data_IF_383329658750
#
_entry.id   IF_383329658750
#
_cell.length_a   1.000
_cell.length_b   1.000
_cell.length_c   1.000
_cell.angle_alpha   90.00
_cell.angle_beta   90.00
_cell.angle_gamma   90.00
#
_symmetry.space_group_name_H-M   'P 1'
#
loop_
_entity.id
_entity.type
_entity.pdbx_description
1 polymer ?
#
# COMPACT_ATOMS: atom_id res chain seq x y z
N UNK A 1 38.39 1.00 0.34
CA UNK A 1 37.58 2.82 0.10
C UNK A 1 36.25 1.86 0.60
N UNK A 2 35.55 1.25 -0.55
CA UNK A 2 33.97 1.20 -0.13
C UNK A 2 33.35 0.63 0.93
N UNK A 3 34.50 -0.44 2.14
CA UNK A 3 34.19 -0.58 3.32
C UNK A 3 34.07 0.34 4.62
N UNK A 4 35.36 1.94 3.80
CA UNK A 4 35.72 2.88 4.69
C UNK A 4 34.61 3.84 4.29
N UNK A 5 34.23 4.28 3.31
CA UNK A 5 32.71 4.89 3.03
C UNK A 5 31.53 4.50 2.25
N UNK A 6 30.75 3.72 3.13
CA UNK A 6 29.87 3.08 2.23
C UNK A 6 29.08 3.66 2.04
N UNK A 7 28.64 4.71 2.49
CA UNK A 7 27.82 5.79 2.02
C UNK A 7 27.94 6.62 1.36
N UNK A 8 29.26 6.56 0.57
CA UNK A 8 29.80 7.26 -0.72
C UNK A 8 29.96 6.39 -1.79
N UNK A 9 29.27 5.64 -2.21
CA UNK A 9 29.47 4.45 -3.14
C UNK A 9 28.68 5.17 -4.58
N UNK A 10 29.67 5.12 -5.05
CA UNK A 10 28.14 6.34 -6.50
C UNK A 10 27.83 5.26 -7.55
N UNK A 11 26.76 5.64 -8.37
CA UNK A 11 26.33 4.88 -9.50
C UNK A 11 26.09 6.09 -10.41
N UNK A 12 26.19 5.99 -11.82
CA UNK A 12 26.08 6.99 -12.68
C UNK A 12 24.81 7.12 -13.14
N UNK A 13 24.30 7.71 -13.40
CA UNK A 13 22.73 8.21 -13.66
C UNK A 13 22.49 8.37 -14.97
N UNK A 14 23.69 8.71 -16.45
CA UNK A 14 23.53 8.22 -17.71
C UNK A 14 24.87 8.01 -17.98
N UNK A 15 24.57 6.89 -18.89
CA UNK A 15 26.23 6.83 -19.43
C UNK A 15 27.24 7.90 -20.05
N UNK A 16 28.12 8.07 -19.36
CA UNK A 16 29.36 8.54 -19.72
C UNK A 16 29.43 9.84 -19.41
N UNK A 17 28.10 10.36 -18.84
CA UNK A 17 27.94 11.61 -17.72
C UNK A 17 28.21 11.84 -16.90
N UNK A 18 28.25 13.16 -16.34
CA UNK A 18 29.31 13.37 -15.40
C UNK A 18 28.44 13.43 -13.41
N UNK A 19 27.12 12.54 -13.90
CA UNK A 19 26.11 12.93 -12.66
C UNK A 19 26.12 11.60 -11.77
N UNK A 20 26.30 11.32 -10.85
CA UNK A 20 26.14 10.13 -9.80
C UNK A 20 25.03 10.34 -8.94
N UNK A 21 24.45 9.77 -8.24
CA UNK A 21 23.45 8.97 -6.77
C UNK A 21 24.84 8.46 -6.03
N UNK A 22 24.80 9.03 -5.37
CA UNK A 22 25.46 8.02 -3.95
C UNK A 22 24.40 7.24 -2.80
N UNK A 23 25.59 6.40 -2.34
CA UNK A 23 24.47 5.08 -1.63
C UNK A 23 23.62 5.92 -0.81
N UNK A 24 23.99 7.21 -0.35
CA UNK A 24 23.24 7.80 0.57
C UNK A 24 21.73 8.35 0.19
N UNK A 25 21.59 8.38 -1.14
CA UNK A 25 20.71 9.20 -2.15
C UNK A 25 20.67 10.48 -2.17
N UNK A 26 21.97 11.13 -1.96
CA UNK A 26 22.50 12.43 -2.73
C UNK A 26 23.06 12.20 -3.86
N UNK A 27 23.12 13.58 -4.84
CA UNK A 27 23.11 13.35 -6.37
C UNK A 27 24.72 14.08 -5.52
N UNK A 28 25.65 13.70 -6.75
CA UNK A 28 27.00 14.27 -7.23
C UNK A 28 27.40 14.12 -8.16
N UNK A 29 28.56 14.96 -8.63
CA UNK A 29 29.24 15.52 -9.42
C UNK A 29 30.56 15.18 -9.20
N UNK A 30 30.82 14.67 -11.15
CA UNK A 30 32.54 14.15 -11.28
C UNK A 30 32.94 15.33 -12.42
N UNK A 31 33.78 15.94 -12.48
CA UNK A 31 34.43 16.77 -13.27
C UNK A 31 34.01 16.39 -14.87
N UNK A 32 33.72 17.23 -15.48
CA UNK A 32 33.35 16.20 -17.15
C UNK A 32 34.84 15.81 -17.87
N UNK A 33 36.05 16.61 -17.25
CA UNK A 33 36.87 16.21 -18.43
C UNK A 33 37.81 15.17 -17.71
N UNK A 34 37.32 14.41 -16.48
CA UNK A 34 37.60 13.59 -15.61
C UNK A 34 37.50 11.80 -16.59
N UNK A 35 38.59 10.84 -16.76
CA UNK A 35 38.29 9.63 -17.26
C UNK A 35 37.63 8.65 -16.67
N UNK A 36 37.26 9.33 -15.06
CA UNK A 36 36.58 8.42 -14.51
C UNK A 36 34.92 8.47 -15.00
N UNK A 37 34.38 9.89 -15.30
CA UNK A 37 32.96 9.49 -15.82
C UNK A 37 32.72 8.16 -17.10
N UNK A 38 34.05 7.68 -17.85
CA UNK A 38 33.81 5.67 -17.86
C UNK A 38 33.18 4.90 -17.25
N UNK A 39 33.51 5.24 -15.44
CA UNK A 39 32.80 4.06 -14.81
C UNK A 39 31.45 4.40 -14.08
N UNK A 40 31.03 2.82 -14.43
CA UNK A 40 29.55 3.18 -13.55
C UNK A 40 29.29 3.10 -12.42
N UNK A 41 30.40 2.83 -11.60
CA UNK A 41 30.23 2.68 -10.21
C UNK A 41 31.99 3.59 -9.74
N UNK A 42 31.66 4.51 -8.85
CA UNK A 42 32.75 4.26 -8.32
C UNK A 42 32.83 5.01 -6.58
N UNK A 43 33.54 5.05 -6.00
CA UNK A 43 33.66 5.57 -4.47
C UNK A 43 34.39 6.77 -4.20
N UNK A 44 33.60 7.59 -3.92
CA UNK A 44 34.11 9.47 -3.78
C UNK A 44 34.80 9.13 -1.98
N UNK A 45 36.27 9.37 -1.92
CA UNK A 45 36.98 9.46 -0.84
C UNK A 45 36.83 11.44 0.20
N UNK A 46 36.52 12.00 -1.03
CA UNK A 46 36.76 13.70 -0.74
C UNK A 46 35.46 13.71 -1.83
N UNK A 47 34.46 14.34 -0.87
CA UNK A 47 33.18 15.16 -1.43
C UNK A 47 33.12 16.82 -1.11
N UNK A 48 32.59 17.09 -1.83
CA UNK A 48 32.51 18.60 -0.79
C UNK A 48 31.08 19.19 -2.07
N UNK A 49 30.10 19.78 -0.73
CA UNK A 49 28.77 20.58 -1.22
C UNK A 49 28.90 22.12 -0.72
N UNK A 50 28.84 23.18 -1.44
CA UNK A 50 28.08 24.19 -0.93
C UNK A 50 26.49 24.56 -0.23
N UNK A 51 26.53 24.82 1.18
CA UNK A 51 25.18 24.44 1.44
C UNK A 51 24.14 25.24 0.49
N UNK A 52 23.12 24.52 0.62
CA UNK A 52 21.98 25.18 -0.27
C UNK A 52 22.01 24.89 -1.55
N UNK A 53 22.80 23.54 -2.48
CA UNK A 53 23.11 23.27 -3.52
C UNK A 53 22.84 21.48 -3.10
N UNK A 54 21.71 21.43 -4.32
CA UNK A 54 20.94 20.08 -4.21
C UNK A 54 22.35 19.00 -4.82
N UNK A 55 23.24 19.09 -4.96
CA UNK A 55 24.64 18.27 -5.34
C UNK A 55 26.12 18.54 -4.76
N UNK A 56 26.69 17.45 -4.74
CA UNK A 56 27.78 17.43 -4.30
C UNK A 56 29.44 17.30 -4.86
N UNK A 57 29.76 17.89 -5.35
CA UNK A 57 31.46 17.75 -5.95
C UNK A 57 32.19 16.31 -5.28
N UNK A 58 32.23 15.44 -6.36
CA UNK A 58 33.77 14.66 -6.26
C UNK A 58 34.86 15.52 -6.52
N UNK A 59 35.84 15.16 -5.44
CA UNK A 59 37.20 16.11 -5.39
C UNK A 59 38.37 14.75 -5.89
N UNK A 60 38.03 13.28 -5.18
CA UNK A 60 38.50 12.23 -5.04
C UNK A 60 37.78 11.10 -5.46
N UNK A 61 38.00 10.25 -6.03
CA UNK A 61 37.18 8.93 -6.30
C UNK A 61 37.99 7.85 -6.80
N UNK A 62 37.67 6.45 -6.61
CA UNK A 62 37.96 5.82 -7.05
C UNK A 62 36.74 4.60 -8.37
N UNK A 63 37.12 4.13 -9.52
CA UNK A 63 36.47 2.98 -9.68
C UNK A 63 36.00 1.83 -8.92
N UNK A 64 34.86 1.75 -9.26
CA UNK A 64 34.66 0.34 -8.20
C UNK A 64 34.30 -0.47 -9.66
N UNK A 65 34.66 -1.57 -9.33
CA UNK A 65 34.60 -3.00 -10.52
C UNK A 65 32.87 -3.35 -9.75
N UNK A 66 32.05 -3.86 -10.78
CA UNK A 66 30.58 -3.91 -10.75
C UNK A 66 30.74 -5.64 -9.78
N UNK A 67 31.78 -6.50 -10.51
CA UNK A 67 32.10 -7.43 -9.91
C UNK A 67 32.31 -7.36 -8.15
N UNK A 68 32.41 -6.55 -8.06
CA UNK A 68 32.45 -6.34 -6.54
C UNK A 68 31.72 -6.37 -5.63
N UNK A 69 30.37 -6.28 -5.94
CA UNK A 69 28.76 -6.18 -5.84
C UNK A 69 28.79 -7.59 -5.55
N UNK A 70 29.21 -8.29 -5.92
CA UNK A 70 28.79 -9.54 -5.79
C UNK A 70 29.64 -10.67 -5.01
N UNK A 71 30.94 -10.32 -4.90
CA UNK A 71 32.03 -10.85 -4.33
C UNK A 71 32.49 -10.22 -2.84
N UNK A 72 33.47 -9.16 -2.62
CA UNK A 72 33.52 -8.48 -1.46
C UNK A 72 33.00 -7.69 -0.65
N UNK A 73 31.97 -7.02 -1.22
CA UNK A 73 30.89 -6.30 -0.97
C UNK A 73 29.44 -7.04 -0.53
N UNK A 74 29.37 -8.08 -1.00
CA UNK A 74 28.50 -8.91 -0.63
C UNK A 74 27.92 -8.66 0.44
N UNK A 75 28.27 -8.35 1.63
CA UNK A 75 27.34 -8.46 3.21
C UNK A 75 26.63 -6.85 3.05
N UNK A 76 27.70 -5.75 2.13
CA UNK A 76 26.89 -4.32 1.89
C UNK A 76 25.39 -4.03 0.87
N UNK A 77 24.97 -5.72 0.66
CA UNK A 77 24.00 -5.58 -0.30
C UNK A 77 22.69 -5.97 0.23
N UNK A 78 21.97 -5.04 -0.06
CA UNK A 78 20.41 -5.83 0.66
C UNK A 78 19.79 -5.98 -0.83
N UNK A 79 19.17 -7.34 -0.40
CA UNK A 79 18.07 -8.10 -0.93
C UNK A 79 17.00 -7.78 -0.31
N UNK A 80 15.89 -6.81 -1.59
CA UNK A 80 14.49 -6.84 -0.68
C UNK A 80 13.80 -7.73 -1.95
N UNK A 81 13.19 -8.38 -1.14
CA UNK A 81 11.42 -8.49 -2.57
C UNK A 81 10.34 -7.53 -1.99
N UNK A 82 9.75 -7.55 -3.02
CA UNK A 82 9.10 -6.11 -3.23
C UNK A 82 7.65 -6.36 -4.17
N UNK A 83 6.46 -6.49 -3.69
CA UNK A 83 5.35 -6.63 -4.79
C UNK A 83 4.74 -5.58 -4.82
N UNK A 84 4.59 -4.67 -5.92
CA UNK A 84 3.56 -3.90 -6.37
C UNK A 84 2.41 -4.54 -7.39
N UNK A 85 1.23 -4.01 -7.06
CA UNK A 85 -0.16 -3.84 -7.70
C UNK A 85 0.39 -2.84 -9.26
N UNK A 86 0.73 -3.88 -10.35
CA UNK A 86 0.83 -3.27 -12.03
C UNK A 86 -0.80 -3.29 -12.69
N UNK A 87 -1.26 -1.75 -12.46
CA UNK A 87 -2.89 -1.49 -13.20
C UNK A 87 -2.65 -1.76 -14.49
N UNK A 88 -1.26 -1.32 -15.39
CA UNK A 88 -0.75 -1.56 -16.28
C UNK A 88 -1.37 -2.76 -17.28
N UNK A 89 -0.47 -4.26 -16.42
CA UNK A 89 -0.41 -5.14 -16.27
C UNK A 89 -1.92 -5.88 -16.06
N UNK A 90 -2.48 -5.36 -15.12
CA UNK A 90 -3.84 -5.66 -14.26
C UNK A 90 -3.35 -6.74 -13.18
N UNK A 91 -2.07 -6.99 -12.14
CA UNK A 91 -1.79 -7.91 -11.80
C UNK A 91 -0.73 -7.80 -11.01
N UNK A 92 -0.88 -8.41 -9.79
CA UNK A 92 0.74 -8.12 -9.26
C UNK A 92 2.46 -8.26 -10.16
N UNK A 93 2.76 -7.67 -10.14
CA UNK A 93 4.54 -7.84 -10.35
C UNK A 93 5.41 -7.52 -9.04
N UNK A 94 5.53 -8.74 -9.03
CA UNK A 94 6.89 -8.99 -7.92
C UNK A 94 8.24 -8.62 -8.73
N UNK A 95 9.39 -7.92 -7.81
CA UNK A 95 10.76 -8.15 -8.27
C UNK A 95 11.47 -8.12 -6.72
N UNK A 96 12.67 -8.78 -7.27
CA UNK A 96 13.79 -8.62 -6.42
C UNK A 96 14.35 -7.79 -6.35
N UNK A 97 14.97 -6.99 -5.94
CA UNK A 97 15.83 -5.86 -6.11
C UNK A 97 16.69 -6.38 -4.93
N UNK A 98 18.00 -5.66 -5.67
CA UNK A 98 19.68 -5.75 -4.97
C UNK A 98 20.35 -4.05 -4.51
N UNK A 99 20.06 -3.71 -3.54
CA UNK A 99 20.50 -2.71 -3.23
C UNK A 99 22.05 -2.38 -2.20
N UNK A 100 22.37 -1.47 -2.42
CA UNK A 100 23.60 -0.62 -1.72
C UNK A 100 23.15 0.56 -1.03
N UNK A 101 22.82 0.76 0.07
CA UNK A 101 21.97 2.04 0.81
C UNK A 101 20.76 2.10 -0.72
N UNK A 102 20.88 3.14 -0.82
CA UNK A 102 19.70 3.95 -2.24
C UNK A 102 19.72 3.40 -3.63
N UNK A 103 21.14 2.73 -3.60
CA UNK A 103 21.49 2.55 -5.26
C UNK A 103 20.83 1.14 -5.38
N UNK A 104 20.06 1.60 -6.62
CA UNK A 104 20.01 -0.35 -7.19
C UNK A 104 20.79 -1.15 -8.06
N UNK A 105 21.03 -2.04 -7.85
CA UNK A 105 22.37 -2.35 -8.49
C UNK A 105 21.12 -3.15 -9.61
N UNK A 106 20.68 -4.39 -9.62
CA UNK A 106 19.43 -4.91 -10.38
C UNK A 106 18.25 -5.40 -9.79
N UNK A 107 17.10 -5.61 -10.20
CA UNK A 107 15.77 -5.91 -10.16
C UNK A 107 15.48 -6.85 -11.17
N UNK A 108 15.38 -7.84 -10.26
CA UNK A 108 14.39 -9.12 -11.61
C UNK A 108 13.01 -9.45 -10.98
N UNK A 109 12.26 -9.60 -11.84
CA UNK A 109 10.87 -10.04 -11.94
C UNK A 109 10.68 -11.63 -11.26
N UNK A 110 10.06 -11.65 -10.22
CA UNK A 110 10.06 -12.74 -9.65
C UNK A 110 8.46 -13.71 -10.41
N UNK A 111 8.85 -14.63 -9.62
CA UNK A 111 7.59 -15.61 -10.70
C UNK A 111 6.94 -16.20 -9.58
N UNK A 112 7.04 -15.98 -8.07
CA UNK A 112 6.51 -15.88 -6.90
C UNK A 112 6.75 -15.23 -5.60
N UNK A 113 6.01 -14.53 -5.00
CA UNK A 113 5.77 -14.08 -3.97
C UNK A 113 5.12 -14.18 -2.97
N UNK A 114 5.74 -13.84 -1.67
CA UNK A 114 5.65 -14.21 -0.17
C UNK A 114 4.01 -13.45 -0.17
N UNK A 115 3.05 -14.52 0.40
CA UNK A 115 1.80 -14.13 0.54
C UNK A 115 1.40 -13.15 1.25
N UNK A 116 2.34 -12.55 2.46
CA UNK A 116 2.96 -11.28 3.00
C UNK A 116 2.79 -9.96 2.50
N UNK A 117 3.63 -10.19 1.76
CA UNK A 117 4.03 -8.84 0.82
C UNK A 117 3.06 -8.75 -0.59
N UNK A 118 2.51 -10.21 -0.79
CA UNK A 118 1.16 -9.96 -1.46
C UNK A 118 -0.01 -8.83 -0.91
N UNK A 119 -0.34 -9.66 -0.04
CA UNK A 119 -1.03 -8.97 1.14
C UNK A 119 -0.83 -6.94 1.44
N UNK A 120 0.26 -7.23 1.97
CA UNK A 120 0.81 -5.64 1.85
C UNK A 120 0.46 -4.67 0.72
N UNK A 121 1.04 -5.02 -0.51
CA UNK A 121 0.68 -4.40 -1.11
C UNK A 121 -0.80 -4.39 -1.90
N UNK A 122 -1.71 -5.30 -1.62
CA UNK A 122 -2.97 -5.26 -1.68
C UNK A 122 -3.44 -4.09 -1.14
N UNK A 123 -3.06 -3.96 0.51
CA UNK A 123 -3.67 -3.22 1.37
C UNK A 123 -3.17 -2.01 0.83
N UNK A 124 -1.64 -1.80 0.61
CA UNK A 124 -1.34 -0.12 0.07
C UNK A 124 -1.86 0.13 -1.20
N UNK A 125 -2.66 -1.21 -2.13
CA UNK A 125 -3.28 -0.54 -3.69
C UNK A 125 -5.00 -0.02 -2.92
N UNK A 126 -5.36 -0.82 -1.85
CA UNK A 126 -6.49 -0.05 -1.33
C UNK A 126 -6.84 1.43 -0.91
N UNK A 127 -5.42 1.26 -0.15
CA UNK A 127 -5.63 3.10 0.77
C UNK A 127 -5.30 3.64 -0.97
N UNK A 128 -4.63 3.47 -1.73
CA UNK A 128 -4.14 4.78 -2.69
C UNK A 128 -5.67 4.97 -3.61
N UNK A 129 -6.35 3.33 -4.27
CA UNK A 129 -7.26 3.67 -4.35
C UNK A 129 -9.03 3.91 -3.52
N UNK A 130 -9.25 3.83 -2.41
CA UNK A 130 -10.39 3.73 -2.01
C UNK A 130 -10.52 2.74 -1.77
N UNK A 131 -11.74 2.85 -0.91
CA UNK A 131 -12.89 1.85 -1.00
C UNK A 131 -13.78 1.14 -1.82
N UNK A 132 -13.42 2.37 -3.26
CA UNK A 132 -13.92 1.58 -4.74
C UNK A 132 -13.47 0.46 -5.84
N UNK A 133 -12.31 0.12 -5.23
CA UNK A 133 -11.94 -0.94 -5.34
C UNK A 133 -13.00 -2.56 -5.17
N UNK A 134 -13.48 -2.57 -4.14
CA UNK A 134 -14.53 -3.27 -3.70
C UNK A 134 -15.54 -3.32 -4.37
N UNK A 135 -16.54 -5.12 -4.37
CA UNK A 135 -18.03 -4.48 -4.72
C UNK A 135 -18.59 -4.10 -3.50
N UNK A 136 -19.36 -3.26 -3.70
CA UNK A 136 -20.44 -2.84 -2.36
C UNK A 136 -21.65 -2.83 -2.87
N UNK A 137 -22.31 -3.83 -2.44
CA UNK A 137 -23.78 -4.38 -3.37
C UNK A 137 -24.76 -3.52 -2.44
N UNK A 138 -25.77 -3.30 -2.51
CA UNK A 138 -26.71 -2.62 -1.53
C UNK A 138 -27.28 -3.29 -0.65
N UNK A 139 -27.30 -4.38 -0.43
CA UNK A 139 -27.06 -5.09 1.10
C UNK A 139 -25.88 -4.58 2.50
N UNK A 140 -24.58 -4.42 1.62
CA UNK A 140 -23.53 -4.13 2.61
C UNK A 140 -24.04 -2.59 2.61
N UNK A 141 -24.31 -1.95 1.38
CA UNK A 141 -24.56 -0.49 1.84
C UNK A 141 -25.93 -0.10 3.30
N UNK A 142 -26.56 -0.53 2.34
CA UNK A 142 -28.05 -1.16 3.93
C UNK A 142 -27.23 -1.24 5.26
N UNK A 143 -26.43 -2.57 5.42
CA UNK A 143 -26.09 -2.96 6.63
C UNK A 143 -25.16 -1.68 7.24
N UNK A 144 -24.11 -1.27 6.28
CA UNK A 144 -23.23 0.13 6.51
C UNK A 144 -24.05 0.93 7.37
N UNK A 145 -24.99 1.71 6.72
CA UNK A 145 -25.71 2.44 7.15
C UNK A 145 -26.65 2.59 8.38
N UNK A 146 -27.01 1.30 8.63
CA UNK A 146 -27.34 0.86 9.60
C UNK A 146 -26.66 0.88 10.88
N UNK A 147 -25.67 0.14 11.06
CA UNK A 147 -24.07 0.67 11.70
C UNK A 147 -23.78 1.74 11.83
N UNK A 148 -24.07 2.79 10.75
CA UNK A 148 -23.57 4.23 11.23
C UNK A 148 -24.96 5.49 12.01
N UNK A 149 -26.16 5.07 11.73
CA UNK A 149 -27.27 5.39 11.81
C UNK A 149 -27.00 4.73 14.10
N UNK A 150 -27.00 3.49 14.18
CA UNK A 150 -26.69 3.23 15.64
C UNK A 150 -25.86 3.86 16.31
N UNK A 151 -24.77 4.19 15.49
CA UNK A 151 -23.57 4.74 16.43
C UNK A 151 -23.89 6.11 16.00
N UNK A 152 -24.39 6.97 15.42
CA UNK A 152 -24.65 8.47 15.61
C UNK A 152 -25.51 8.41 16.65
N UNK A 153 -26.58 7.66 16.65
CA UNK A 153 -27.72 7.48 17.88
C UNK A 153 -27.14 7.26 19.41
N UNK A 154 -25.78 6.47 19.49
CA UNK A 154 -25.27 6.63 20.83
C UNK A 154 -25.84 5.08 21.39
N UNK A 155 -26.43 4.39 20.55
CA UNK A 155 -27.60 3.06 21.10
C UNK A 155 -26.68 2.17 21.16
N UNK A 156 -27.20 1.65 22.92
CA UNK A 156 -27.04 0.41 23.41
C UNK A 156 -26.59 -0.73 22.20
N UNK A 157 -25.79 -2.18 23.14
CA UNK A 157 -24.66 -2.19 23.56
C UNK A 157 -23.30 -1.04 23.82
N UNK A 158 -23.71 0.06 22.71
CA UNK A 158 -22.50 1.15 22.30
C UNK A 158 -21.51 0.46 21.86
N UNK A 159 -20.12 1.56 21.41
CA UNK A 159 -19.07 0.99 20.57
C UNK A 159 -19.15 0.46 19.28
N UNK A 160 -20.15 0.90 18.90
CA UNK A 160 -20.66 0.77 17.38
C UNK A 160 -18.80 1.11 16.21
N UNK A 161 -18.50 0.39 15.65
CA UNK A 161 -17.85 0.78 14.52
C UNK A 161 -17.59 1.92 13.84
N UNK A 162 -16.37 2.52 13.58
CA UNK A 162 -16.42 3.10 12.48
C UNK A 162 -16.47 2.69 11.31
N UNK A 163 -17.44 2.60 10.29
CA UNK A 163 -17.63 1.92 9.09
C UNK A 163 -18.26 3.09 8.01
N UNK A 164 -17.47 4.49 8.23
CA UNK A 164 -17.57 5.31 7.37
C UNK A 164 -16.43 5.17 6.12
N UNK A 165 -16.30 5.78 5.10
CA UNK A 165 -14.93 5.39 4.18
C UNK A 165 -13.83 5.58 5.20
N UNK A 166 -13.72 6.64 5.43
CA UNK A 166 -12.25 7.28 6.18
C UNK A 166 -12.15 5.76 7.42
N UNK A 167 -13.14 5.37 8.03
CA UNK A 167 -12.55 4.48 9.27
C UNK A 167 -12.25 3.44 9.00
N UNK A 168 -12.90 3.07 7.80
CA UNK A 168 -13.19 1.79 6.61
C UNK A 168 -11.40 1.49 6.46
N UNK A 169 -10.71 2.66 5.61
CA UNK A 169 -9.74 3.02 5.42
C UNK A 169 -8.15 2.78 6.31
N UNK A 170 -8.69 3.10 7.22
CA UNK A 170 -7.75 3.21 8.76
C UNK A 170 -7.68 1.95 9.25
N UNK A 171 -8.10 0.98 8.95
CA UNK A 171 -8.76 -0.04 9.73
C UNK A 171 -8.42 -1.47 8.80
N UNK A 172 -8.23 -1.12 7.93
CA UNK A 172 -8.01 -2.48 6.50
C UNK A 172 -7.14 -3.12 7.34
N UNK A 173 -5.97 -3.19 7.93
CA UNK A 173 -5.18 -4.23 7.84
C UNK A 173 -5.88 -5.11 9.29
N UNK A 174 -7.16 -4.63 9.82
CA UNK A 174 -7.81 -5.17 11.03
C UNK A 174 -8.78 -6.21 10.41
N UNK A 175 -9.73 -5.76 9.48
CA UNK A 175 -10.72 -5.82 8.98
C UNK A 175 -11.04 -6.59 7.87
N UNK A 176 -9.94 -6.00 6.59
CA UNK A 176 -9.66 -6.91 5.15
C UNK A 176 -8.33 -7.83 5.44
N UNK A 177 -7.21 -7.18 5.57
CA UNK A 177 -5.90 -8.09 5.84
C UNK A 177 -6.10 -9.99 5.56
N UNK A 178 -6.76 -10.46 6.79
CA UNK A 178 -7.32 -11.20 7.54
C UNK A 178 -7.79 -12.54 5.69
N UNK A 179 -8.47 -11.97 5.06
CA UNK A 179 -9.37 -12.53 3.92
C UNK A 179 -8.77 -11.92 2.54
N UNK A 180 -7.42 -11.44 2.19
CA UNK A 180 -6.76 -10.94 1.12
C UNK A 180 -5.74 -12.75 0.88
N UNK A 181 -5.94 -13.30 1.99
CA UNK A 181 -5.10 -14.40 1.58
C UNK A 181 -5.92 -15.21 0.10
N UNK A 182 -4.52 -15.65 -0.61
CA UNK A 182 -5.20 -16.12 -2.16
C UNK A 182 -5.71 -15.16 -3.48
N UNK A 183 -5.76 -13.84 -3.06
CA UNK A 183 -6.37 -12.95 -3.95
C UNK A 183 -4.97 -12.24 -4.97
N UNK A 184 -5.05 -12.80 -5.87
CA UNK A 184 -4.21 -12.63 -7.38
C UNK A 184 -4.76 -11.83 -8.16
N UNK A 185 -5.38 -10.91 -8.48
CA UNK A 185 -6.17 -10.23 -8.95
C UNK A 185 -7.39 -9.20 -8.73
N UNK A 186 -7.55 -7.91 -9.39
CA UNK A 186 -8.81 -7.26 -9.17
C UNK A 186 -9.99 -7.95 -9.38
N UNK A 187 -10.05 -9.36 -9.99
CA UNK A 187 -11.27 -10.02 -9.93
C UNK A 187 -11.81 -10.55 -8.44
N UNK A 188 -10.32 -11.17 -8.37
CA UNK A 188 -10.49 -12.12 -6.53
C UNK A 188 -10.72 -11.10 -5.47
N UNK A 189 -9.95 -9.79 -5.74
CA UNK A 189 -10.57 -8.69 -4.80
C UNK A 189 -12.08 -8.05 -4.72
N UNK A 190 -13.10 -8.62 -6.04
CA UNK A 190 -14.14 -8.00 -6.07
C UNK A 190 -15.00 -9.33 -5.83
N UNK A 191 -14.52 -10.41 -6.19
CA UNK A 191 -15.18 -11.52 -5.23
C UNK A 191 -15.26 -11.98 -3.77
N UNK A 192 -14.46 -10.78 -3.15
CA UNK A 192 -14.62 -11.05 -1.68
C UNK A 192 -16.45 -10.87 -1.20
N UNK A 193 -16.62 -12.07 -0.13
CA UNK A 193 -17.71 -11.39 0.20
C UNK A 193 -17.90 -10.27 1.47
N UNK A 194 -17.84 -9.03 0.99
CA UNK A 194 -17.75 -7.91 1.82
C UNK A 194 -19.11 -7.94 2.96
N UNK A 195 -20.47 -8.76 2.76
CA UNK A 195 -21.38 -8.91 3.66
C UNK A 195 -20.58 -9.55 5.44
N UNK A 196 -20.05 -10.67 4.88
CA UNK A 196 -19.53 -11.77 5.59
C UNK A 196 -18.53 -11.15 6.35
N UNK A 197 -17.47 -10.13 5.96
CA UNK A 197 -16.15 -9.59 6.29
C UNK A 197 -16.71 -8.61 6.99
N UNK A 198 -17.56 -7.36 6.85
CA UNK A 198 -18.34 -6.69 8.31
C UNK A 198 -18.50 -6.98 8.37
N UNK A 199 -19.89 -7.77 8.74
CA UNK A 199 -20.41 -8.21 9.61
C UNK A 199 -19.71 -8.69 10.60
N UNK A 200 -18.44 -9.35 10.47
CA UNK A 200 -17.36 -9.96 11.52
C UNK A 200 -16.48 -8.85 12.16
N UNK A 201 -17.10 -7.60 12.17
CA UNK A 201 -17.18 -6.59 13.12
C UNK A 201 -17.51 -6.47 14.39
N UNK A 202 -18.97 -6.58 13.93
CA UNK A 202 -19.97 -6.48 15.12
C UNK A 202 -19.66 -8.30 16.21
N UNK A 203 -19.74 -7.50 17.43
CA UNK A 203 -19.57 -8.75 17.80
C UNK A 203 -21.02 -9.51 18.25
N UNK A 204 -21.29 -10.59 18.90
CA UNK A 204 -22.76 -10.74 18.77
C UNK A 204 -23.64 -10.21 19.60
N UNK A 205 -23.68 -9.61 20.67
CA UNK A 205 -24.83 -8.44 21.30
C UNK A 205 -24.65 -7.53 20.08
N UNK A 206 -24.23 -6.87 19.73
CA UNK A 206 -24.49 -5.68 18.53
C UNK A 206 -24.81 -6.25 17.09
N UNK A 207 -24.81 -7.51 16.76
CA UNK A 207 -25.09 -7.96 15.85
C UNK A 207 -26.87 -8.12 16.34
N UNK A 208 -27.15 -8.63 17.38
CA UNK A 208 -28.42 -8.52 17.97
C UNK A 208 -29.39 -7.52 18.05
N UNK A 209 -28.32 -6.18 18.52
CA UNK A 209 -28.98 -4.96 18.65
C UNK A 209 -29.22 -4.47 17.00
N UNK A 210 -28.23 -4.75 16.34
CA UNK A 210 -28.31 -4.19 15.35
C UNK A 210 -29.80 -4.42 13.85
N UNK A 211 -30.12 -6.06 14.47
CA UNK A 211 -31.62 -6.26 13.85
C UNK A 211 -32.38 -5.80 14.58
N UNK A 212 -32.21 -5.69 15.26
CA UNK A 212 -33.56 -5.49 17.00
C UNK A 212 -34.08 -3.48 16.59
N UNK A 213 -33.01 -2.70 16.71
CA UNK A 213 -32.90 -1.42 16.87
C UNK A 213 -33.27 -1.39 14.95
N UNK A 214 -32.29 -1.20 14.41
CA UNK A 214 -32.63 -0.97 13.23
C UNK A 214 -33.00 -2.47 12.38
N UNK A 215 -33.92 -3.36 12.20
CA UNK A 215 -34.52 -3.88 11.37
C UNK A 215 -34.56 -4.10 10.03
N UNK A 216 -34.32 -4.49 8.91
CA UNK A 216 -34.01 -4.60 7.35
C UNK A 216 -35.47 -4.34 7.20
N UNK A 217 -35.86 -4.76 7.31
CA UNK A 217 -37.73 -4.70 6.84
C UNK A 217 -38.90 -4.76 8.27
N UNK A 218 -39.77 -3.86 8.05
CA UNK A 218 -41.09 -3.81 8.85
C UNK A 218 -42.22 -4.54 8.77
N UNK A 219 -43.09 -4.94 9.61
CA UNK A 219 -44.78 -4.83 9.33
C UNK A 219 -45.50 -3.80 9.43
N UNK A 220 -45.94 -3.32 8.48
CA UNK A 220 -46.78 -2.34 8.78
C UNK A 220 -48.49 -2.92 9.59
N UNK A 221 -48.83 -2.10 10.01
CA UNK A 221 -50.43 -2.57 10.39
C UNK A 221 -51.33 -3.47 9.74
N UNK A 222 -51.31 -2.57 8.37
CA UNK A 222 -51.53 -3.37 7.35
C UNK A 222 -51.61 -5.19 6.66
N UNK A 223 -50.35 -5.42 7.57
CA UNK A 223 -49.88 -6.90 8.01
C UNK A 223 -48.66 -7.01 6.99
N UNK A 224 -48.46 -6.58 5.95
CA UNK A 224 -47.37 -6.37 4.73
C UNK A 224 -46.14 -5.84 5.27
N UNK A 225 -45.00 -6.98 4.92
CA UNK A 225 -43.57 -6.59 5.35
C UNK A 225 -43.25 -5.52 4.16
N UNK A 226 -42.60 -4.48 4.78
CA UNK A 226 -42.15 -3.41 4.33
C UNK A 226 -40.27 -3.24 4.27
N UNK A 227 -39.47 -3.08 3.08
CA UNK A 227 -37.89 -2.96 3.26
C UNK A 227 -38.03 -1.12 4.15
N UNK A 228 -36.89 -1.34 4.57
CA UNK A 228 -36.52 0.40 5.34
C UNK A 228 -35.28 0.51 4.30
N UNK A 229 -35.02 1.83 3.49
CA UNK A 229 -34.49 2.01 3.18
C UNK A 229 -33.18 3.06 4.10
N UNK A 230 -32.16 2.32 4.53
CA UNK A 230 -31.63 3.47 5.48
C UNK A 230 -30.23 3.92 4.95
N UNK A 231 -29.52 3.82 3.36
CA UNK A 231 -29.34 4.87 2.63
C UNK A 231 -29.65 6.08 2.68
N UNK A 232 -30.63 6.75 2.95
CA UNK A 232 -31.89 8.08 2.79
C UNK A 232 -31.28 8.12 4.51
N UNK A 233 -31.32 9.74 4.76
CA UNK A 233 -31.25 10.28 5.88
C UNK A 233 -32.82 11.20 5.96
N UNK A 234 -33.81 11.39 6.80
CA UNK A 234 -33.92 10.52 7.73
C UNK A 234 -34.06 8.41 6.81
N UNK A 235 -34.01 7.80 7.54
CA UNK A 235 -34.24 5.81 7.18
C UNK A 235 -35.66 6.01 6.57
N UNK A 236 -35.66 5.47 5.09
CA UNK A 236 -37.48 5.62 4.76
C UNK A 236 -38.36 3.87 4.42
N UNK A 237 -39.01 4.57 4.67
CA UNK A 237 -39.91 3.28 4.66
C UNK A 237 -41.38 3.42 3.81
N UNK A 238 -40.76 3.21 2.44
CA UNK A 238 -41.96 3.15 1.53
C UNK A 238 -43.32 2.58 1.35
N UNK A 239 -44.64 3.20 1.98
CA UNK A 239 -45.44 2.76 1.86
C UNK A 239 -46.87 3.38 1.01
N UNK A 240 -47.78 2.59 0.14
CA UNK A 240 -48.83 3.64 -0.05
C UNK A 240 -49.88 3.70 0.55
N UNK A 241 -50.40 5.06 0.95
CA UNK A 241 -51.52 5.18 1.71
C UNK A 241 -52.51 4.88 1.11
N UNK A 242 -53.65 4.13 2.13
CA UNK A 242 -54.57 3.46 1.57
C UNK A 242 -55.90 3.91 1.97
#
# INVERSE_FOLDING_TARGET
>A
MAFAYPDRIAKQRRERGSDYVLSNGRAAMLQESDGLNAAAYLVAAALGGKAGNSSDTIYLAAALPATHFDNALIDMIETNCSAEWSEVKGRFVAERRRTVGGILLSSEVLSSVPESEKREALLAFVRRRGLSVLEWPDTVLQWRARVSLLAQLHCEPGNWPDVSDDGLLAQLDTWLSPYLAGVNSLQDIKRLDLSRILSALLDWPQQQALNTLAPESFTVPSGSVKKIDYCQSPPVLAVKLQ
#
